data_IF_835479126552
#
_entry.id   IF_835479126552
#
_cell.length_a   1.000
_cell.length_b   1.000
_cell.length_c   1.000
_cell.angle_alpha   90.00
_cell.angle_beta   90.00
_cell.angle_gamma   90.00
#
_symmetry.space_group_name_H-M   'P 1'
#
loop_
_entity.id
_entity.type
_entity.pdbx_description
1 polymer ?
#
# COMPACT_ATOMS: atom_id res chain seq x y z
N UNK A 1 -35.35 18.91 18.49
CA UNK A 1 -34.65 17.63 17.36
C UNK A 1 -33.70 17.16 18.54
N UNK A 2 -33.84 15.66 18.94
CA UNK A 2 -33.02 14.87 19.55
C UNK A 2 -31.89 14.76 18.51
N UNK A 3 -30.97 15.04 18.79
CA UNK A 3 -29.29 14.95 18.27
C UNK A 3 -28.98 13.69 18.60
N UNK A 4 -29.32 12.27 17.96
CA UNK A 4 -28.49 11.47 17.64
C UNK A 4 -27.43 11.36 17.75
N UNK A 5 -26.29 11.22 18.89
CA UNK A 5 -24.76 11.06 18.66
C UNK A 5 -24.11 9.36 18.81
N UNK A 6 -23.53 8.96 17.36
CA UNK A 6 -23.10 7.68 16.91
C UNK A 6 -21.97 7.82 17.76
N UNK A 7 -22.07 6.01 18.86
CA UNK A 7 -20.65 5.65 19.47
C UNK A 7 -19.68 5.82 18.44
N UNK A 8 -18.59 6.07 18.85
CA UNK A 8 -17.21 5.66 18.35
C UNK A 8 -15.97 5.44 19.02
N UNK A 9 -14.90 4.51 18.92
CA UNK A 9 -14.20 4.04 19.60
C UNK A 9 -12.34 4.41 18.68
N UNK A 10 -11.32 4.46 19.57
CA UNK A 10 -10.37 4.58 19.24
C UNK A 10 -9.45 3.46 18.78
N UNK A 11 -9.14 3.64 17.73
CA UNK A 11 -8.46 2.53 16.95
C UNK A 11 -7.05 2.67 17.25
N UNK A 12 -6.38 1.45 17.26
CA UNK A 12 -4.59 1.05 17.49
C UNK A 12 -4.12 1.81 16.25
N UNK A 13 -3.20 2.40 16.35
CA UNK A 13 -2.08 2.78 15.49
C UNK A 13 -1.60 1.82 14.49
N UNK A 14 -1.51 0.52 14.89
CA UNK A 14 -0.93 -0.90 14.48
C UNK A 14 -1.82 -1.33 13.94
N UNK A 15 -3.31 -0.96 13.97
CA UNK A 15 -4.67 -1.47 13.26
C UNK A 15 -4.91 -0.29 12.02
N UNK A 16 -4.66 0.92 12.32
CA UNK A 16 -5.05 1.69 11.09
C UNK A 16 -3.58 1.11 9.78
N UNK A 17 -2.48 1.49 10.10
CA UNK A 17 -1.22 1.11 9.64
C UNK A 17 -1.57 -0.81 8.83
N UNK A 18 -2.25 -1.12 9.35
CA UNK A 18 -2.30 -2.84 8.92
C UNK A 18 -3.80 -2.54 7.53
N UNK A 19 -4.60 -1.73 7.96
CA UNK A 19 -5.88 -1.44 7.27
C UNK A 19 -5.30 -0.75 5.82
N UNK A 20 -4.18 -0.01 6.28
CA UNK A 20 -3.84 0.99 4.90
C UNK A 20 -2.91 0.30 4.11
N UNK A 21 -2.32 -0.66 4.77
CA UNK A 21 -1.90 -1.65 4.31
C UNK A 21 -2.43 -2.83 3.17
N UNK A 22 -3.37 -3.18 3.94
CA UNK A 22 -4.50 -3.76 3.16
C UNK A 22 -5.12 -3.18 1.97
N UNK A 23 -5.59 -2.12 1.98
CA UNK A 23 -6.38 -0.94 1.08
C UNK A 23 -5.17 -1.06 -0.08
N UNK A 24 -3.54 -0.69 0.23
CA UNK A 24 -3.04 -0.40 -1.35
C UNK A 24 -2.85 -1.99 -1.67
N UNK A 25 -2.78 -2.50 -1.14
CA UNK A 25 -2.65 -4.50 -1.74
C UNK A 25 -3.69 -4.63 -2.41
N UNK A 26 -5.15 -4.50 -1.54
CA UNK A 26 -6.15 -4.47 -2.86
C UNK A 26 -6.16 -3.87 -4.22
N UNK A 27 -5.45 -2.61 -4.08
CA UNK A 27 -5.97 -1.35 -5.12
C UNK A 27 -4.45 -1.94 -6.34
N UNK A 28 -3.42 -2.71 -5.59
CA UNK A 28 -2.53 -3.56 -6.64
C UNK A 28 -3.30 -4.49 -7.36
N UNK A 29 -3.89 -5.19 -7.11
CA UNK A 29 -4.82 -6.45 -6.79
C UNK A 29 -5.60 -5.90 -8.32
N UNK A 30 -6.22 -4.77 -8.16
CA UNK A 30 -7.61 -4.48 -9.33
C UNK A 30 -6.42 -3.46 -9.99
N UNK A 31 -5.56 -2.87 -10.09
CA UNK A 31 -4.62 -2.17 -10.88
C UNK A 31 -4.21 -3.35 -11.76
N UNK A 32 -3.59 -4.48 -11.41
CA UNK A 32 -3.23 -5.32 -12.24
C UNK A 32 -3.97 -6.07 -13.52
N UNK A 33 -4.95 -6.25 -12.65
CA UNK A 33 -6.12 -7.08 -12.72
C UNK A 33 -6.92 -5.98 -14.37
N UNK A 34 -7.20 -5.06 -14.02
CA UNK A 34 -7.82 -3.71 -15.25
C UNK A 34 -6.58 -3.68 -16.25
N UNK A 35 -5.72 -3.92 -16.06
CA UNK A 35 -4.37 -3.72 -16.96
C UNK A 35 -3.86 -5.27 -17.53
N UNK A 36 -5.06 -6.33 -17.68
CA UNK A 36 -5.53 -7.50 -18.66
C UNK A 36 -6.20 -7.05 -19.35
N UNK A 37 -7.18 -5.83 -19.32
CA UNK A 37 -8.10 -5.12 -20.12
C UNK A 37 -7.52 -3.94 -21.40
N UNK A 38 -6.31 -3.87 -21.40
CA UNK A 38 -5.49 -3.17 -21.91
C UNK A 38 -5.21 -3.53 -23.21
N UNK A 39 -5.62 -3.23 -24.47
CA UNK A 39 -5.26 -3.77 -25.86
C UNK A 39 -3.95 -4.29 -25.79
N UNK A 40 -4.18 -5.94 -26.40
CA UNK A 40 -2.99 -6.24 -26.52
C UNK A 40 -2.31 -7.03 -25.38
N UNK A 41 -2.72 -6.35 -24.28
CA UNK A 41 -1.87 -7.24 -22.88
C UNK A 41 -2.01 -8.57 -22.83
N UNK A 42 -3.53 -9.19 -22.91
CA UNK A 42 -3.53 -10.57 -22.50
C UNK A 42 -2.99 -11.30 -23.94
N UNK A 43 -2.89 -10.74 -25.23
CA UNK A 43 -2.43 -11.65 -25.98
C UNK A 43 -0.91 -11.61 -25.75
N UNK A 44 -0.14 -10.66 -25.45
CA UNK A 44 1.34 -10.50 -25.00
C UNK A 44 1.69 -11.45 -23.23
N UNK A 45 0.46 -11.86 -23.13
CA UNK A 45 0.73 -13.09 -21.99
C UNK A 45 0.92 -14.63 -22.54
N UNK A 46 0.31 -14.90 -23.39
CA UNK A 46 0.27 -16.04 -24.32
C UNK A 46 1.31 -16.49 -25.06
N UNK A 47 1.60 -15.02 -26.10
CA UNK A 47 2.59 -15.69 -26.98
C UNK A 47 4.19 -14.90 -26.21
N UNK A 48 4.38 -14.88 -24.65
CA UNK A 48 5.26 -14.41 -24.14
C UNK A 48 6.27 -13.07 -24.52
N UNK A 49 5.11 -12.38 -25.19
CA UNK A 49 5.76 -11.20 -25.46
C UNK A 49 5.38 -9.72 -23.74
N UNK A 50 4.97 -10.25 -23.30
CA UNK A 50 4.98 -9.62 -21.46
C UNK A 50 6.17 -9.17 -21.17
N UNK A 51 5.97 -8.11 -20.58
CA UNK A 51 7.19 -7.98 -19.46
C UNK A 51 7.56 -9.35 -18.57
N UNK A 52 6.70 -9.77 -18.05
CA UNK A 52 6.98 -10.95 -16.81
C UNK A 52 7.54 -12.69 -17.36
N UNK A 53 7.64 -12.21 -18.59
CA UNK A 53 8.17 -13.16 -19.48
C UNK A 53 9.06 -14.51 -19.37
N UNK A 54 9.55 -14.13 -18.10
CA UNK A 54 10.56 -15.42 -17.68
C UNK A 54 10.20 -15.50 -16.23
N UNK A 55 10.68 -16.77 -15.37
CA UNK A 55 10.92 -17.00 -14.48
C UNK A 55 11.25 -16.41 -13.16
N UNK A 56 12.45 -15.58 -13.48
CA UNK A 56 13.21 -14.82 -12.45
C UNK A 56 12.65 -13.22 -12.73
N UNK A 57 11.82 -13.08 -13.75
CA UNK A 57 10.94 -11.17 -13.46
C UNK A 57 9.79 -11.65 -12.89
N UNK A 58 9.04 -13.12 -13.49
CA UNK A 58 7.80 -13.39 -12.42
C UNK A 58 7.99 -13.18 -10.80
N UNK A 59 9.05 -13.99 -10.34
CA UNK A 59 9.78 -14.09 -8.87
C UNK A 59 9.93 -12.92 -8.28
N UNK A 60 10.85 -12.33 -8.66
CA UNK A 60 10.88 -10.34 -8.59
C UNK A 60 9.94 -9.80 -8.30
N UNK A 61 8.69 -9.71 -9.31
CA UNK A 61 7.15 -9.27 -9.28
C UNK A 61 6.30 -9.64 -8.17
N UNK A 62 6.83 -10.73 -8.09
CA UNK A 62 6.12 -11.56 -6.56
C UNK A 62 6.43 -11.00 -5.27
N UNK A 63 7.43 -10.97 -5.40
CA UNK A 63 8.24 -10.97 -4.13
C UNK A 63 8.13 -9.09 -3.85
N UNK A 64 8.05 -8.39 -4.59
CA UNK A 64 7.97 -6.83 -4.42
C UNK A 64 6.30 -6.93 -4.15
N UNK A 65 5.40 -7.81 -5.00
CA UNK A 65 4.09 -7.44 -4.04
C UNK A 65 4.01 -7.79 -3.03
N UNK A 66 4.55 -9.35 -2.83
CA UNK A 66 4.32 -9.80 -1.13
C UNK A 66 4.59 -8.50 -0.05
N UNK A 67 5.62 -8.05 -0.03
CA UNK A 67 5.98 -6.69 1.05
C UNK A 67 4.50 -6.03 1.52
N UNK A 68 4.01 -5.62 0.49
CA UNK A 68 2.35 -4.77 1.51
C UNK A 68 1.70 -5.62 1.94
N UNK A 69 1.65 -7.12 1.04
CA UNK A 69 0.83 -7.98 2.09
C UNK A 69 1.00 -8.38 3.64
N UNK A 70 2.72 -8.71 3.42
CA UNK A 70 3.05 -9.11 4.66
C UNK A 70 2.58 -7.82 5.63
N UNK A 71 3.18 -6.83 4.94
CA UNK A 71 2.92 -5.15 6.20
C UNK A 71 1.50 -5.55 6.31
N UNK A 72 0.27 -6.07 5.77
CA UNK A 72 -1.13 -5.77 6.64
C UNK A 72 -0.96 -6.96 8.01
N UNK A 73 -0.24 -7.85 8.17
CA UNK A 73 0.47 -8.86 9.03
C UNK A 73 1.18 -8.26 10.19
N UNK A 74 1.92 -7.66 9.67
CA UNK A 74 3.59 -7.28 10.34
C UNK A 74 3.34 -6.22 11.11
N UNK A 75 1.76 -5.22 10.85
CA UNK A 75 1.49 -4.34 11.35
C UNK A 75 1.19 -4.39 12.54
N UNK A 76 0.21 -5.61 12.18
CA UNK A 76 -0.01 -6.24 13.79
C UNK A 76 0.54 -6.49 14.88
N UNK A 77 1.44 -7.04 14.41
CA UNK A 77 2.20 -8.46 15.06
C UNK A 77 3.41 -7.76 15.84
N UNK A 78 4.20 -6.70 14.81
CA UNK A 78 5.75 -6.32 15.51
C UNK A 78 5.63 -5.38 16.28
N UNK A 79 6.87 -5.47 17.35
CA UNK A 79 6.91 -4.23 18.16
C UNK A 79 6.78 -2.74 17.68
N UNK A 80 6.72 -1.74 18.39
CA UNK A 80 6.13 -0.31 17.86
C UNK A 80 7.42 0.35 17.06
N UNK A 81 8.36 -0.44 17.35
CA UNK A 81 9.93 0.66 16.79
C UNK A 81 10.46 0.16 15.76
N UNK A 82 10.07 -1.18 15.62
CA UNK A 82 10.42 -1.83 14.20
C UNK A 82 9.17 -1.61 12.99
N UNK A 83 8.33 -1.81 13.75
CA UNK A 83 7.06 -1.42 12.81
C UNK A 83 7.00 0.04 12.41
N UNK A 84 7.38 1.20 13.20
CA UNK A 84 7.59 2.28 12.50
C UNK A 84 8.32 2.59 11.52
N UNK A 85 9.67 1.79 11.55
CA UNK A 85 10.74 1.79 10.51
C UNK A 85 10.45 0.87 9.52
N UNK A 86 9.90 0.09 9.38
CA UNK A 86 9.74 -0.82 8.04
C UNK A 86 8.12 0.22 7.56
N UNK A 87 7.28 0.45 8.08
CA UNK A 87 6.19 1.23 6.95
C UNK A 87 7.30 2.17 6.98
N UNK A 88 7.91 3.55 7.48
CA UNK A 88 8.56 4.50 7.06
C UNK A 88 9.25 3.90 5.50
N UNK A 89 10.04 2.71 5.66
CA UNK A 89 11.05 2.84 4.22
C UNK A 89 10.25 2.09 3.50
N UNK A 90 9.32 1.08 3.52
CA UNK A 90 8.28 0.18 2.69
C UNK A 90 7.31 1.42 1.98
N UNK A 91 6.54 2.41 2.95
CA UNK A 91 6.06 3.45 2.67
C UNK A 91 6.61 4.44 1.55
N UNK A 92 7.66 4.81 1.89
CA UNK A 92 8.62 5.83 1.30
C UNK A 92 8.47 5.17 -0.27
N UNK A 93 9.54 3.94 -0.22
CA UNK A 93 9.30 2.95 -1.73
C UNK A 93 8.45 2.95 -2.44
N UNK A 94 7.13 2.46 -1.80
CA UNK A 94 5.87 2.24 -2.70
C UNK A 94 5.63 3.43 -3.26
N UNK A 95 5.38 4.68 -2.66
CA UNK A 95 5.07 6.19 -2.71
C UNK A 95 6.00 6.37 -4.10
N UNK A 96 7.71 6.24 -4.02
CA UNK A 96 8.62 6.54 -5.00
C UNK A 96 7.81 5.97 -6.17
N UNK A 97 7.74 4.54 -6.25
CA UNK A 97 7.25 3.65 -7.03
C UNK A 97 6.16 4.06 -7.90
N UNK A 98 5.34 4.44 -7.22
CA UNK A 98 3.59 4.72 -7.44
C UNK A 98 3.90 5.68 -8.66
N UNK A 99 3.85 6.95 -7.95
CA UNK A 99 4.47 8.40 -8.34
C UNK A 99 4.71 8.16 -9.51
N UNK A 100 6.09 7.17 -10.10
CA UNK A 100 6.71 6.83 -11.01
C UNK A 100 5.87 6.67 -11.97
N UNK A 101 5.02 5.81 -11.57
CA UNK A 101 4.01 4.65 -12.58
C UNK A 101 3.03 5.65 -13.20
N UNK A 102 2.61 6.28 -12.29
CA UNK A 102 1.53 7.40 -12.58
C UNK A 102 1.55 8.32 -13.56
N UNK A 103 2.67 9.14 -13.73
CA UNK A 103 3.43 9.99 -14.39
C UNK A 103 3.71 9.09 -15.98
N UNK A 104 4.35 7.78 -15.59
CA UNK A 104 4.77 6.72 -17.15
C UNK A 104 3.65 6.41 -18.14
N UNK A 105 2.80 6.00 -17.19
CA UNK A 105 2.01 5.13 -17.63
C UNK A 105 0.68 6.44 -18.04
N UNK A 106 0.74 7.22 -18.74
CA UNK A 106 -0.37 8.49 -18.66
C UNK A 106 -0.62 8.05 -20.48
N UNK A 107 -1.86 7.05 -20.62
CA UNK A 107 -2.84 7.21 -22.39
C UNK A 107 -3.98 6.64 -21.93
N UNK A 108 -4.54 7.00 -22.75
CA UNK A 108 -5.98 7.06 -22.56
C UNK A 108 -6.55 5.63 -22.22
N UNK A 109 -6.12 4.37 -22.64
CA UNK A 109 -5.99 2.57 -21.89
C UNK A 109 -6.17 2.76 -20.85
N UNK A 110 -5.11 3.83 -19.88
CA UNK A 110 -4.51 3.85 -18.46
C UNK A 110 -4.81 4.76 -17.53
N UNK A 111 -5.98 5.39 -17.99
CA UNK A 111 -6.38 6.25 -17.17
C UNK A 111 -6.67 6.04 -15.69
N UNK A 112 -7.33 4.55 -15.58
CA UNK A 112 -7.44 3.95 -13.70
C UNK A 112 -6.02 3.59 -13.71
N UNK A 113 -5.68 3.05 -14.24
CA UNK A 113 -3.84 2.54 -13.80
C UNK A 113 -3.01 3.70 -13.05
N UNK A 114 -3.61 4.66 -13.97
CA UNK A 114 -2.74 6.71 -13.26
C UNK A 114 -3.36 6.77 -11.96
N UNK A 115 -5.16 6.48 -12.32
CA UNK A 115 -5.78 6.86 -10.75
C UNK A 115 -5.32 6.04 -9.74
N UNK A 116 -5.09 4.72 -10.01
CA UNK A 116 -4.36 3.38 -8.91
C UNK A 116 -3.19 4.39 -8.21
N UNK A 117 -2.40 4.24 -9.44
CA UNK A 117 -1.20 4.97 -8.71
C UNK A 117 -1.05 6.23 -7.96
N UNK A 118 -1.78 6.83 -8.05
CA UNK A 118 -2.08 8.37 -7.29
C UNK A 118 -2.62 7.94 -6.08
N UNK A 119 -4.10 7.32 -6.14
CA UNK A 119 -4.57 6.93 -4.67
C UNK A 119 -3.61 5.95 -3.52
N UNK A 120 -2.91 5.26 -4.37
CA UNK A 120 -1.65 4.44 -3.35
C UNK A 120 -0.46 5.33 -3.41
N UNK A 121 0.05 6.06 -3.88
CA UNK A 121 1.37 7.43 -3.46
C UNK A 121 0.47 7.46 -2.61
N UNK A 122 -0.92 8.57 -2.18
CA UNK A 122 -1.54 9.08 -1.18
C UNK A 122 -1.70 8.18 -0.10
N UNK A 123 -2.08 6.88 0.09
CA UNK A 123 -2.12 6.26 0.55
C UNK A 123 -0.85 5.59 1.79
N UNK A 124 0.62 5.44 0.85
CA UNK A 124 1.80 5.11 1.16
C UNK A 124 2.14 6.25 2.23
N UNK A 125 1.69 7.50 1.85
CA UNK A 125 2.50 8.73 1.96
C UNK A 125 1.91 8.83 3.64
N UNK A 126 0.38 8.66 3.42
CA UNK A 126 -0.14 8.30 5.11
C UNK A 126 0.55 7.75 5.77
N UNK A 127 0.57 6.41 5.25
CA UNK A 127 1.29 5.19 6.23
C UNK A 127 2.55 6.11 6.61
N UNK A 128 3.70 6.55 5.72
CA UNK A 128 4.63 7.14 6.44
C UNK A 128 4.36 8.09 7.10
N UNK A 129 3.35 9.10 7.03
CA UNK A 129 3.11 10.15 7.70
C UNK A 129 2.78 9.87 9.51
N UNK A 130 1.50 8.90 9.26
CA UNK A 130 1.24 7.75 10.50
C UNK A 130 2.50 7.34 11.04
N UNK A 131 3.33 6.69 10.53
CA UNK A 131 4.39 5.83 11.29
C UNK A 131 5.36 6.88 12.04
N UNK A 132 5.60 8.30 11.30
CA UNK A 132 6.67 9.30 11.66
C UNK A 132 6.02 9.80 13.38
N UNK A 133 4.97 10.25 12.90
CA UNK A 133 4.27 10.50 14.01
C UNK A 133 3.58 9.37 15.40
N UNK A 134 4.16 8.46 15.21
CA UNK A 134 3.71 7.39 15.97
C UNK A 134 3.48 7.77 17.37
N UNK A 135 2.80 7.51 18.35
CA UNK A 135 2.20 7.70 19.59
C UNK A 135 3.38 7.74 20.24
N UNK A 136 3.64 8.92 21.23
CA UNK A 136 4.73 8.41 22.61
C UNK A 136 4.03 8.06 23.70
N UNK A 137 4.41 7.14 24.58
CA UNK A 137 4.18 6.58 25.92
C UNK A 137 4.97 7.44 26.10
N UNK A 138 4.29 8.58 26.86
CA UNK A 138 4.77 9.75 27.87
C UNK A 138 4.94 8.63 29.48
N UNK A 139 6.24 8.04 29.94
CA UNK A 139 6.20 7.90 30.79
C UNK A 139 5.82 8.36 32.23
N UNK A 140 4.76 8.72 32.68
CA UNK A 140 3.62 9.13 33.77
C UNK A 140 4.10 8.36 35.14
N UNK A 141 5.78 7.79 35.59
CA UNK A 141 6.06 7.69 36.71
C UNK A 141 4.93 8.39 37.65
N UNK A 142 3.68 7.98 38.23
CA UNK A 142 3.61 8.47 39.76
C UNK A 142 4.32 7.77 40.43
N UNK A 143 5.71 8.77 40.72
CA UNK A 143 6.13 8.70 41.92
C UNK A 143 5.02 8.67 42.99
N UNK A 144 4.22 7.89 43.57
CA UNK A 144 4.17 7.81 45.27
C UNK A 144 5.22 7.37 46.19
#
# INVERSE_FOLDING_TARGET
>A
MKKTILEDFKINAKIKLAFLWASVTFLYLYGDYFELYVPGKTAGIIDGSSLLNNPQKLFLASLLLAIPALMVGLSVSLKPIINKWLNIIFGLFFTAIMLLIAVTSISEWRSFYVLYAIIESILTSIIVWKAFNWPKQTNLQETI
#
